data_IF_775500000893
#
_entry.id   IF_775500000893
#
_cell.length_a   1.000
_cell.length_b   1.000
_cell.length_c   1.000
_cell.angle_alpha   90.00
_cell.angle_beta   90.00
_cell.angle_gamma   90.00
#
_symmetry.space_group_name_H-M   'P 1'
#
loop_
_entity.id
_entity.type
_entity.pdbx_description
1 polymer ?
#
# COMPACT_ATOMS: atom_id res chain seq x y z
N UNK A 1 20.45 -13.20 18.67
CA UNK A 1 21.31 -14.36 17.69
C UNK A 1 21.37 -13.92 16.68
N UNK A 2 22.26 -13.09 16.25
CA UNK A 2 22.94 -12.12 15.39
C UNK A 2 23.16 -12.91 13.58
N UNK A 3 22.02 -12.82 13.12
CA UNK A 3 22.63 -13.31 12.03
C UNK A 3 23.39 -11.99 11.11
N UNK A 4 24.64 -13.08 10.34
CA UNK A 4 25.89 -11.75 9.90
C UNK A 4 25.84 -11.21 8.78
N UNK A 5 26.12 -9.88 8.75
CA UNK A 5 25.83 -8.67 7.46
C UNK A 5 26.04 -9.44 6.31
N UNK A 6 26.89 -9.97 6.43
CA UNK A 6 27.01 -10.99 4.80
C UNK A 6 25.85 -11.58 4.49
N UNK A 7 24.89 -12.49 5.28
CA UNK A 7 23.66 -13.06 4.41
C UNK A 7 22.69 -12.08 3.93
N UNK A 8 22.20 -11.18 4.62
CA UNK A 8 21.84 -10.29 3.67
C UNK A 8 22.47 -9.54 2.89
N UNK A 9 23.59 -9.02 2.78
CA UNK A 9 24.38 -8.85 1.36
C UNK A 9 24.07 -10.15 0.63
N UNK A 10 24.18 -11.58 0.69
CA UNK A 10 24.62 -12.52 -0.05
C UNK A 10 23.52 -12.57 -0.97
N UNK A 11 21.53 -12.26 -0.23
CA UNK A 11 20.42 -12.15 -0.27
C UNK A 11 20.20 -11.38 -1.28
N UNK A 12 20.58 -9.65 -1.30
CA UNK A 12 20.21 -8.75 -1.84
C UNK A 12 21.41 -8.39 -2.97
N UNK A 13 22.48 -9.63 -3.00
CA UNK A 13 23.61 -9.25 -4.18
C UNK A 13 23.29 -10.63 -5.12
N UNK A 14 22.65 -11.48 -5.06
CA UNK A 14 22.10 -12.54 -5.60
C UNK A 14 20.44 -12.29 -6.52
N UNK A 15 20.10 -11.15 -5.48
CA UNK A 15 19.05 -10.63 -5.84
C UNK A 15 19.40 -9.35 -7.08
N UNK A 16 20.48 -9.16 -7.15
CA UNK A 16 21.03 -7.65 -7.67
C UNK A 16 21.89 -8.39 -8.95
N UNK A 17 22.30 -9.40 -9.05
CA UNK A 17 23.21 -9.57 -10.43
C UNK A 17 23.06 -10.85 -10.47
N UNK A 18 21.62 -10.86 -11.20
CA UNK A 18 20.95 -12.10 -11.42
C UNK A 18 19.26 -11.39 -12.27
N UNK A 19 19.15 -10.51 -12.05
CA UNK A 19 17.51 -10.34 -13.12
C UNK A 19 18.36 -10.48 -14.49
N UNK A 20 17.80 -11.99 -15.31
CA UNK A 20 17.40 -11.88 -16.69
C UNK A 20 16.63 -10.10 -17.18
N UNK A 21 17.70 -9.28 -18.05
CA UNK A 21 16.79 -8.75 -19.29
C UNK A 21 15.77 -9.70 -19.87
N UNK A 22 14.54 -9.25 -20.30
CA UNK A 22 13.55 -10.33 -20.75
C UNK A 22 13.83 -11.42 -21.28
N UNK A 23 14.93 -11.44 -21.72
CA UNK A 23 15.61 -12.38 -22.95
C UNK A 23 15.61 -13.60 -22.20
N UNK A 24 15.61 -13.98 -20.93
CA UNK A 24 16.35 -15.32 -20.10
C UNK A 24 15.79 -15.61 -18.72
N UNK A 25 14.10 -15.63 -19.09
CA UNK A 25 13.45 -16.53 -17.79
C UNK A 25 13.35 -18.27 -18.49
N UNK A 26 13.73 -19.07 -17.35
CA UNK A 26 13.96 -20.50 -17.33
C UNK A 26 11.91 -20.56 -17.63
N UNK A 27 11.83 -21.37 -18.85
CA UNK A 27 10.52 -21.95 -18.47
C UNK A 27 10.06 -23.00 -17.94
N UNK A 28 9.29 -23.10 -16.82
CA UNK A 28 9.51 -24.30 -16.06
C UNK A 28 8.05 -23.97 -15.60
N UNK A 29 6.80 -23.81 -15.25
CA UNK A 29 5.88 -24.36 -14.67
C UNK A 29 4.39 -24.59 -15.51
N UNK A 30 3.52 -24.97 -15.87
CA UNK A 30 2.11 -24.98 -16.63
C UNK A 30 1.22 -25.55 -15.41
N UNK A 31 0.62 -24.51 -15.10
CA UNK A 31 -0.93 -24.94 -14.37
C UNK A 31 -1.42 -24.21 -13.64
N UNK A 32 -3.06 -23.83 -13.81
CA UNK A 32 -3.87 -24.34 -14.22
C UNK A 32 -3.92 -22.90 -15.18
N UNK A 33 -4.91 -23.23 -16.17
CA UNK A 33 -6.00 -22.47 -16.92
C UNK A 33 -5.91 -21.26 -17.31
N UNK A 34 -6.11 -20.98 -18.65
CA UNK A 34 -6.53 -19.88 -19.42
C UNK A 34 -8.01 -19.96 -19.30
N UNK A 35 -8.42 -19.58 -17.54
CA UNK A 35 -9.74 -18.98 -17.54
C UNK A 35 -9.96 -17.26 -18.23
N UNK A 36 -10.60 -17.23 -19.35
CA UNK A 36 -11.53 -15.97 -19.62
C UNK A 36 -11.34 -15.20 -18.35
N UNK A 37 -10.97 -14.01 -18.29
CA UNK A 37 -10.74 -12.62 -17.11
C UNK A 37 -12.44 -13.25 -16.40
N UNK A 38 -12.14 -13.38 -15.45
CA UNK A 38 -13.25 -13.30 -14.49
C UNK A 38 -13.49 -11.77 -14.32
N UNK A 39 -15.08 -11.62 -14.20
CA UNK A 39 -15.36 -9.93 -14.60
C UNK A 39 -15.24 -9.64 -13.40
N UNK A 40 -15.19 -7.95 -13.40
CA UNK A 40 -14.18 -7.23 -12.55
C UNK A 40 -15.99 -6.84 -11.60
N UNK A 41 -15.82 -7.14 -10.38
CA UNK A 41 -17.52 -6.82 -9.81
C UNK A 41 -17.01 -5.73 -8.91
N UNK A 42 -18.84 -4.70 -9.16
CA UNK A 42 -18.35 -3.27 -8.49
C UNK A 42 -19.42 -3.76 -7.65
N UNK A 43 -19.89 -3.42 -6.80
CA UNK A 43 -21.01 -3.64 -5.67
C UNK A 43 -21.01 -2.58 -4.60
N UNK A 44 -21.92 -2.28 -3.82
CA UNK A 44 -22.47 -1.18 -3.02
C UNK A 44 -22.08 -2.26 -1.69
N UNK A 45 -21.48 -1.47 -0.61
CA UNK A 45 -21.27 -2.38 0.76
C UNK A 45 -22.49 -1.80 1.55
N UNK A 46 -23.27 -1.33 1.19
CA UNK A 46 -24.61 -1.54 2.04
C UNK A 46 -25.44 -1.98 1.66
N UNK A 47 -25.92 -2.70 0.70
CA UNK A 47 -26.40 -3.77 0.06
C UNK A 47 -25.89 -5.40 0.36
N UNK A 48 -26.24 -5.69 1.53
CA UNK A 48 -25.80 -7.49 1.91
C UNK A 48 -25.87 -8.20 0.97
N UNK A 49 -26.60 -7.97 -0.20
CA UNK A 49 -26.83 -9.20 -1.50
C UNK A 49 -25.68 -8.97 -1.88
N UNK A 50 -25.28 -7.89 -2.54
CA UNK A 50 -23.98 -7.39 -3.35
C UNK A 50 -22.88 -7.31 -2.50
N UNK A 51 -22.63 -7.72 -1.59
CA UNK A 51 -21.85 -7.64 -0.08
C UNK A 51 -21.23 -9.03 -0.50
N UNK A 52 -22.69 -10.13 0.28
CA UNK A 52 -22.71 -11.75 0.12
C UNK A 52 -21.75 -12.53 -1.08
N UNK A 53 -22.20 -11.79 -2.16
CA UNK A 53 -22.11 -12.65 -3.18
C UNK A 53 -19.97 -12.20 -3.58
N UNK A 54 -19.67 -10.79 -3.46
CA UNK A 54 -18.35 -10.57 -3.33
C UNK A 54 -17.72 -10.87 -2.36
N UNK A 55 -18.33 -11.17 -1.11
CA UNK A 55 -17.70 -12.23 0.17
C UNK A 55 -16.99 -13.54 -0.21
N UNK A 56 -18.48 -14.41 -0.51
CA UNK A 56 -17.93 -15.61 -1.74
C UNK A 56 -16.68 -15.71 -2.16
N UNK A 57 -16.94 -14.88 -3.23
CA UNK A 57 -16.21 -14.77 -4.09
C UNK A 57 -14.58 -14.83 -3.93
N UNK A 58 -14.44 -13.33 -3.05
CA UNK A 58 -13.20 -13.19 -2.50
C UNK A 58 -12.77 -14.17 -1.62
N UNK A 59 -13.13 -15.01 -0.72
CA UNK A 59 -12.65 -16.15 0.56
C UNK A 59 -12.64 -17.16 -0.04
N UNK A 60 -13.00 -17.83 -1.45
CA UNK A 60 -13.05 -18.64 -2.35
C UNK A 60 -11.48 -18.86 -3.09
N UNK A 61 -10.87 -17.04 -3.84
CA UNK A 61 -9.76 -16.75 -3.70
C UNK A 61 -8.59 -16.62 -2.97
N UNK A 62 -8.92 -16.35 -1.98
CA UNK A 62 -8.24 -16.05 -0.73
C UNK A 62 -8.70 -16.95 0.81
N UNK A 63 -8.36 -18.30 0.13
CA UNK A 63 -8.62 -19.28 1.91
C UNK A 63 -7.64 -18.52 2.66
N UNK A 64 -8.32 -18.63 3.91
CA UNK A 64 -7.63 -18.26 5.12
C UNK A 64 -7.84 -16.83 5.48
N UNK A 65 -8.12 -15.82 4.67
CA UNK A 65 -8.68 -14.47 4.74
C UNK A 65 -10.08 -14.73 4.71
N UNK A 66 -10.75 -13.67 5.35
CA UNK A 66 -12.49 -13.51 5.85
C UNK A 66 -12.78 -12.05 5.74
N UNK A 67 -13.45 -11.59 4.64
CA UNK A 67 -14.44 -10.40 4.94
C UNK A 67 -15.36 -9.92 5.29
N UNK A 68 -15.59 -8.91 5.87
CA UNK A 68 -17.09 -8.58 6.67
C UNK A 68 -17.25 -6.82 6.03
N UNK A 69 -18.34 -6.62 6.92
CA UNK A 69 -18.80 -5.36 7.19
C UNK A 69 -19.21 -5.42 8.29
N UNK A 70 -18.41 -4.58 8.98
CA UNK A 70 -18.57 -4.36 10.44
C UNK A 70 -19.35 -3.20 10.87
N UNK A 71 -20.17 -2.60 11.56
CA UNK A 71 -21.40 -1.20 12.05
C UNK A 71 -21.22 -1.33 13.29
N UNK A 72 -20.79 -0.12 13.94
CA UNK A 72 -20.74 0.70 15.00
C UNK A 72 -21.38 1.65 15.34
N UNK A 73 -22.62 1.42 16.24
CA UNK A 73 -23.45 2.52 16.72
C UNK A 73 -23.46 2.25 18.12
N UNK A 74 -23.02 3.53 18.94
CA UNK A 74 -23.04 4.09 20.53
C UNK A 74 -21.32 3.15 20.76
N UNK A 75 -21.36 2.69 21.43
CA UNK A 75 -20.30 2.03 22.32
C UNK A 75 -20.54 0.44 22.05
N UNK A 76 -18.75 0.14 21.53
CA UNK A 76 -18.29 -1.25 20.97
C UNK A 76 -17.42 -1.38 21.40
N UNK A 77 -16.93 -3.15 20.64
CA UNK A 77 -15.39 -3.52 20.74
C UNK A 77 -14.86 -4.24 19.52
N UNK A 78 -13.91 -3.74 18.42
CA UNK A 78 -13.38 -4.14 17.46
C UNK A 78 -12.57 -5.46 17.89
N UNK A 79 -13.06 -6.78 17.14
CA UNK A 79 -11.96 -8.05 17.83
C UNK A 79 -11.84 -8.82 16.72
N UNK A 80 -11.19 -9.97 16.35
CA UNK A 80 -11.12 -10.65 15.47
C UNK A 80 -11.66 -11.83 16.02
N UNK A 81 -12.45 -12.33 15.01
CA UNK A 81 -13.43 -13.46 14.92
C UNK A 81 -12.96 -14.61 15.29
N UNK A 82 -12.01 -14.67 14.04
CA UNK A 82 -10.55 -16.24 14.36
C UNK A 82 -9.46 -16.20 15.64
N UNK A 83 -9.32 -15.43 16.37
CA UNK A 83 -7.94 -15.15 16.70
C UNK A 83 -6.73 -14.68 15.85
N UNK A 84 -7.20 -14.34 14.51
CA UNK A 84 -6.15 -13.84 13.42
C UNK A 84 -5.84 -12.36 13.39
N UNK A 85 -5.64 -11.28 12.73
CA UNK A 85 -5.44 -10.07 12.53
C UNK A 85 -6.24 -9.46 11.08
N UNK A 86 -7.24 -8.63 12.54
CA UNK A 86 -8.04 -8.33 11.56
C UNK A 86 -8.20 -6.97 11.50
N UNK A 87 -7.98 -6.09 10.46
CA UNK A 87 -7.85 -4.90 9.74
C UNK A 87 -9.58 -4.26 9.29
N UNK A 88 -9.59 -3.28 9.86
CA UNK A 88 -11.33 -2.38 10.11
C UNK A 88 -10.53 -1.02 8.99
N UNK A 89 -11.32 -1.21 7.80
CA UNK A 89 -10.88 0.25 6.96
C UNK A 89 -12.74 1.00 7.27
N UNK A 90 -12.37 2.11 8.02
CA UNK A 90 -13.61 2.96 7.78
C UNK A 90 -13.69 3.45 6.85
N UNK A 91 -15.18 3.15 6.14
CA UNK A 91 -15.35 3.86 4.73
C UNK A 91 -16.44 4.89 4.82
N UNK A 92 -17.26 4.76 5.97
CA UNK A 92 -18.37 5.55 6.25
C UNK A 92 -18.44 6.36 7.97
N UNK A 93 -18.69 7.16 8.12
CA UNK A 93 -19.23 7.61 9.69
C UNK A 93 -18.18 8.11 10.04
N UNK A 94 -18.09 8.36 11.95
CA UNK A 94 -17.06 9.10 12.13
C UNK A 94 -17.63 8.10 13.67
N UNK A 95 -16.06 8.36 14.30
CA UNK A 95 -16.13 8.13 15.75
C UNK A 95 -15.05 8.49 16.33
N UNK A 96 -14.84 7.09 17.95
CA UNK A 96 -13.43 7.59 18.49
C UNK A 96 -12.84 5.84 18.91
N UNK A 97 -11.66 5.48 18.87
CA UNK A 97 -10.75 4.59 19.22
C UNK A 97 -10.38 4.95 20.68
N UNK A 98 -10.12 4.28 21.22
CA UNK A 98 -9.62 4.34 22.93
C UNK A 98 -7.99 3.30 22.72
N UNK A 99 -7.07 4.14 22.98
CA UNK A 99 -5.86 4.43 22.59
C UNK A 99 -5.36 4.18 24.04
N UNK A 100 -4.81 3.38 24.73
CA UNK A 100 -4.37 3.05 26.07
C UNK A 100 -2.67 4.11 26.40
N UNK A 101 -2.67 4.65 27.31
CA UNK A 101 -1.50 5.11 28.03
C UNK A 101 -0.27 4.01 27.22
N UNK A 102 1.09 4.18 26.92
CA UNK A 102 1.94 3.27 26.49
C UNK A 102 1.38 2.58 25.39
N UNK A 103 0.75 2.91 24.42
CA UNK A 103 0.09 2.83 22.58
C UNK A 103 1.34 3.36 22.07
N UNK A 104 1.94 2.96 21.11
CA UNK A 104 2.96 3.01 20.24
C UNK A 104 2.36 3.41 18.76
N UNK A 105 3.01 4.53 17.91
CA UNK A 105 2.60 4.73 16.74
C UNK A 105 3.83 5.51 15.92
N UNK A 106 3.53 4.62 14.86
CA UNK A 106 4.59 5.42 13.95
C UNK A 106 3.91 6.68 12.59
N UNK A 107 2.92 7.24 13.22
CA UNK A 107 2.44 8.42 12.48
C UNK A 107 2.98 9.13 12.81
N UNK A 108 3.02 10.47 11.43
CA UNK A 108 4.43 11.21 11.55
C UNK A 108 4.20 11.98 10.83
N UNK A 109 2.81 12.55 10.35
CA UNK A 109 2.67 13.42 9.28
C UNK A 109 2.71 14.36 9.13
N UNK A 110 2.19 15.82 8.40
CA UNK A 110 1.98 16.99 8.68
C UNK A 110 0.85 17.67 10.09
N UNK A 111 0.04 16.44 10.11
CA UNK A 111 -0.93 16.98 11.01
C UNK A 111 0.20 16.16 12.35
N UNK A 112 0.03 17.60 13.42
CA UNK A 112 0.75 17.09 15.20
C UNK A 112 0.10 16.07 15.16
N UNK A 113 0.03 15.07 15.96
CA UNK A 113 -0.39 13.77 17.09
C UNK A 113 -0.76 14.74 18.33
N UNK A 114 -2.12 14.62 18.95
CA UNK A 114 -2.64 15.06 19.69
C UNK A 114 -2.21 15.22 21.49
N UNK A 115 -2.25 16.03 21.93
CA UNK A 115 -1.79 16.19 23.36
C UNK A 115 -1.54 14.69 23.71
N UNK A 116 -0.01 14.83 24.68
CA UNK A 116 0.43 13.33 25.25
C UNK A 116 0.99 12.22 24.27
N UNK A 117 1.05 12.68 23.04
CA UNK A 117 1.96 11.96 22.62
C UNK A 117 3.49 12.59 22.53
N UNK A 118 4.76 11.27 23.03
CA UNK A 118 6.14 11.97 23.10
C UNK A 118 6.57 11.07 22.23
N UNK A 119 7.43 11.89 21.20
CA UNK A 119 8.78 10.39 20.43
C UNK A 119 9.23 10.32 21.20
N UNK A 120 9.76 8.81 20.99
CA UNK A 120 10.54 8.32 21.16
C UNK A 120 11.88 8.22 21.06
N UNK A 121 13.28 8.74 21.99
CA UNK A 121 14.51 8.84 21.66
C UNK A 121 15.16 8.24 20.46
N UNK A 122 15.70 9.15 19.74
CA UNK A 122 16.46 8.60 18.57
C UNK A 122 17.81 7.17 18.97
N UNK A 123 17.23 6.29 18.54
CA UNK A 123 18.58 5.24 18.55
C UNK A 123 20.27 5.94 18.51
N UNK A 124 21.34 5.82 19.46
CA UNK A 124 22.52 6.20 18.63
C UNK A 124 23.31 5.69 17.67
N UNK A 125 22.96 4.12 17.19
CA UNK A 125 23.69 3.59 16.08
C UNK A 125 22.83 3.60 14.75
N UNK A 126 21.52 4.17 14.94
CA UNK A 126 20.75 4.98 13.16
C UNK A 126 20.98 6.47 13.77
N UNK A 127 21.21 7.09 14.52
CA UNK A 127 21.55 8.54 14.54
C UNK A 127 22.75 8.76 13.82
N UNK A 128 24.11 7.81 14.22
CA UNK A 128 25.52 7.51 13.57
C UNK A 128 25.49 7.79 12.02
N UNK A 129 24.22 5.96 11.57
CA UNK A 129 23.70 6.10 10.62
C UNK A 129 23.50 7.11 9.44
N UNK A 130 22.07 8.02 10.33
CA UNK A 130 22.14 8.91 9.19
C UNK A 130 23.08 10.36 9.25
N UNK A 131 23.50 10.51 9.84
CA UNK A 131 24.94 11.39 9.88
C UNK A 131 25.81 11.23 9.04
N UNK A 132 26.09 9.64 8.84
CA UNK A 132 27.14 9.11 7.93
C UNK A 132 26.48 9.49 6.63
N UNK A 133 25.26 9.03 6.45
CA UNK A 133 24.68 9.37 5.07
C UNK A 133 24.45 10.35 4.82
N UNK A 134 23.82 11.71 5.49
CA UNK A 134 23.70 12.97 5.76
C UNK A 134 24.82 13.14 4.80
N UNK A 135 26.11 13.39 5.39
CA UNK A 135 27.70 13.78 5.12
C UNK A 135 27.69 13.09 3.42
N UNK A 136 27.49 11.81 2.91
CA UNK A 136 27.57 11.39 1.82
C UNK A 136 26.61 11.45 0.74
N UNK A 137 25.32 12.53 1.08
CA UNK A 137 24.20 12.78 -0.03
C UNK A 137 24.91 13.26 -1.51
N UNK A 138 25.91 13.72 -1.63
CA UNK A 138 26.14 14.18 -2.77
C UNK A 138 27.43 12.90 -3.92
N UNK A 139 26.76 11.89 -3.58
CA UNK A 139 27.93 10.83 -3.75
C UNK A 139 26.28 9.52 -4.48
N UNK A 140 25.53 9.83 -3.23
CA UNK A 140 24.20 9.19 -4.39
C UNK A 140 23.31 9.47 -5.51
N UNK A 141 23.50 8.45 -6.21
CA UNK A 141 22.44 8.94 -7.42
C UNK A 141 20.92 9.68 -7.42
N UNK A 142 21.12 10.35 -8.35
CA UNK A 142 19.85 11.51 -8.15
C UNK A 142 18.45 11.20 -8.34
N UNK A 143 18.19 9.55 -8.74
CA UNK A 143 17.08 9.16 -8.57
C UNK A 143 16.82 8.96 -7.10
N UNK A 144 17.81 8.09 -6.24
CA UNK A 144 17.49 7.86 -4.78
C UNK A 144 17.89 8.73 -4.03
N UNK A 145 18.49 9.91 -4.33
CA UNK A 145 18.91 10.96 -3.25
C UNK A 145 17.28 11.53 -2.73
N UNK A 146 16.23 11.80 -3.77
CA UNK A 146 15.57 12.53 -3.23
C UNK A 146 14.33 12.17 -2.43
N UNK A 147 14.52 10.37 -1.91
CA UNK A 147 14.14 9.55 -1.57
C UNK A 147 15.05 9.32 0.11
N UNK A 148 15.97 8.82 -0.27
CA UNK A 148 17.57 9.48 0.81
C UNK A 148 17.04 10.60 1.57
N UNK A 149 17.00 11.83 1.33
CA UNK A 149 16.37 12.98 1.59
C UNK A 149 15.10 13.51 2.59
N UNK A 150 14.09 12.60 1.51
CA UNK A 150 12.65 12.47 2.61
C UNK A 150 12.93 11.30 4.10
N UNK A 151 14.19 10.84 4.07
CA UNK A 151 13.93 9.72 5.09
C UNK A 151 15.12 10.74 6.14
N UNK A 152 16.24 11.53 5.95
CA UNK A 152 16.91 12.23 6.39
C UNK A 152 15.92 13.26 7.28
N UNK A 153 14.89 13.72 6.17
CA UNK A 153 14.24 15.33 7.04
C UNK A 153 12.89 14.89 8.05
N UNK A 154 12.97 13.87 8.09
CA UNK A 154 11.77 13.88 9.21
C UNK A 154 12.51 13.16 10.55
N UNK A 155 13.98 13.86 10.68
CA UNK A 155 14.90 13.91 12.14
C UNK A 155 14.72 14.95 12.67
N UNK A 156 14.36 15.10 13.50
CA UNK A 156 14.51 16.96 14.12
C UNK A 156 15.00 16.53 15.56
N UNK A 157 16.73 16.72 15.95
CA UNK A 157 17.43 16.90 16.70
C UNK A 157 17.92 15.51 16.49
N UNK A 158 17.45 14.70 18.20
CA UNK A 158 17.47 13.61 18.64
C UNK A 158 16.53 12.52 18.75
N UNK A 159 15.27 12.98 17.93
CA UNK A 159 14.34 12.52 17.42
C UNK A 159 14.00 12.50 16.37
N UNK A 160 13.28 11.08 15.75
CA UNK A 160 12.91 10.46 14.27
C UNK A 160 11.43 10.84 14.39
N UNK A 161 10.24 11.28 13.44
CA UNK A 161 9.39 11.25 13.84
C UNK A 161 8.58 10.50 12.39
N UNK A 162 7.57 9.62 12.55
CA UNK A 162 6.85 8.50 11.59
C UNK A 162 7.81 7.64 11.17
N UNK A 163 6.88 6.59 10.64
CA UNK A 163 7.95 5.50 9.85
C UNK A 163 8.29 5.83 8.28
N UNK A 164 9.66 5.61 7.67
CA UNK A 164 10.12 5.95 6.50
C UNK A 164 10.11 4.73 5.61
N UNK A 165 9.00 3.59 6.06
CA UNK A 165 8.45 2.60 4.99
C UNK A 165 8.80 2.75 3.82
N UNK A 166 7.92 3.38 2.96
CA UNK A 166 7.65 4.20 2.09
C UNK A 166 8.84 4.53 1.17
N UNK A 167 9.99 5.20 1.92
CA UNK A 167 11.20 5.57 1.43
C UNK A 167 11.56 4.28 0.92
N UNK A 168 11.48 3.65 1.93
CA UNK A 168 12.49 2.42 1.49
C UNK A 168 12.18 1.38 0.26
N UNK A 169 10.38 1.01 0.18
CA UNK A 169 9.76 0.99 -0.95
C UNK A 169 10.03 1.73 -1.96
N UNK A 170 9.84 2.85 -1.90
CA UNK A 170 10.81 3.55 -3.28
C UNK A 170 11.92 3.38 -3.62
N UNK A 171 13.29 3.08 -2.91
CA UNK A 171 14.02 2.81 -2.75
C UNK A 171 14.04 1.33 -3.61
N UNK A 172 13.62 0.82 -3.39
CA UNK A 172 13.66 -0.31 -3.87
C UNK A 172 13.58 -0.44 -5.44
N UNK A 173 12.40 0.39 -5.90
CA UNK A 173 11.89 0.43 -7.73
C UNK A 173 13.09 1.04 -8.11
N UNK A 174 14.42 1.41 -7.15
CA UNK A 174 15.30 2.42 -8.16
C UNK A 174 16.56 1.24 -8.75
N UNK A 175 16.76 1.16 -9.81
CA UNK A 175 17.16 0.14 -10.28
C UNK A 175 18.80 0.27 -9.80
N UNK A 176 19.84 -0.63 -9.22
CA UNK A 176 20.88 -0.48 -7.96
C UNK A 176 22.06 0.13 -9.36
N UNK A 177 23.17 0.18 -8.77
CA UNK A 177 23.89 0.68 -7.85
C UNK A 177 22.88 1.83 -7.30
N UNK A 178 22.74 2.53 -6.01
CA UNK A 178 21.71 3.79 -6.15
C UNK A 178 23.17 5.18 -5.48
N UNK A 179 24.43 4.40 -5.23
CA UNK A 179 25.43 5.45 -4.79
C UNK A 179 26.56 4.39 -5.98
N UNK A 180 27.60 4.97 -6.48
CA UNK A 180 28.63 4.65 -7.01
C UNK A 180 29.59 3.91 -6.15
N UNK A 181 29.91 4.70 -4.64
CA UNK A 181 30.45 4.22 -3.62
C UNK A 181 30.23 3.24 -2.40
N UNK A 182 30.58 1.99 -2.56
CA UNK A 182 29.93 1.09 -2.46
C UNK A 182 30.06 0.80 -0.83
N UNK A 183 30.70 1.86 -0.27
CA UNK A 183 30.86 2.12 1.30
C UNK A 183 29.62 3.03 1.55
N UNK A 184 28.53 3.98 0.87
CA UNK A 184 27.80 4.81 0.99
C UNK A 184 26.37 3.78 0.35
N UNK A 185 26.70 2.47 -0.81
CA UNK A 185 25.59 1.35 -0.92
C UNK A 185 25.34 0.99 0.43
N UNK A 186 26.14 0.27 0.72
CA UNK A 186 26.40 -0.52 2.48
C UNK A 186 25.32 0.42 3.63
N UNK A 187 25.50 1.93 3.71
CA UNK A 187 24.68 2.70 4.21
C UNK A 187 23.24 2.52 4.25
N UNK A 188 22.98 3.03 2.93
CA UNK A 188 21.54 2.78 2.49
C UNK A 188 21.28 1.78 2.78
N UNK A 189 21.99 0.83 1.98
CA UNK A 189 21.07 -0.68 2.66
C UNK A 189 21.02 -1.15 4.26
N UNK A 190 21.86 -0.30 4.99
CA UNK A 190 21.42 -0.70 6.63
C UNK A 190 20.28 0.07 6.81
N UNK A 191 19.81 0.76 6.31
CA UNK A 191 18.41 1.61 6.77
C UNK A 191 17.34 0.73 6.89
N UNK A 192 17.95 -1.08 6.14
CA UNK A 192 16.64 -1.68 5.72
C UNK A 192 16.44 -2.68 7.38
N UNK A 193 17.26 -2.29 8.23
CA UNK A 193 17.42 -2.94 9.26
C UNK A 193 16.49 -2.38 10.56
N UNK A 194 16.42 -0.89 10.09
CA UNK A 194 15.88 0.05 10.80
C UNK A 194 14.15 0.58 10.89
N UNK A 195 14.21 0.84 9.95
CA UNK A 195 13.05 1.53 9.26
C UNK A 195 11.56 0.58 10.18
N UNK A 196 11.53 -0.35 10.39
CA UNK A 196 10.65 -1.40 11.20
C UNK A 196 10.18 -0.51 12.74
N UNK A 197 11.65 -0.27 13.47
CA UNK A 197 11.69 0.06 14.42
C UNK A 197 11.95 1.12 14.82
N UNK A 198 12.03 2.22 13.79
CA UNK A 198 12.21 3.70 14.28
C UNK A 198 10.94 4.76 14.11
N UNK A 199 11.03 5.56 14.84
CA UNK A 199 10.24 6.79 14.23
C UNK A 199 9.14 6.79 14.75
N UNK A 200 8.96 6.03 16.34
CA UNK A 200 7.58 5.82 17.32
C UNK A 200 7.37 7.18 17.92
N UNK A 201 6.24 7.31 18.15
CA UNK A 201 5.63 8.53 19.50
C UNK A 201 5.00 7.34 20.72
N UNK A 202 5.07 7.56 21.47
CA UNK A 202 4.46 6.90 22.58
C UNK A 202 3.31 7.60 23.70
N UNK A 203 2.00 7.00 23.44
CA UNK A 203 0.77 8.01 24.06
C UNK A 203 1.48 7.77 25.82
N UNK A 204 1.32 8.80 26.37
CA UNK A 204 1.73 9.12 27.92
C UNK A 204 0.41 8.69 28.86
N UNK A 205 -0.82 9.07 28.10
CA UNK A 205 -2.49 9.01 29.17
C UNK A 205 -3.44 8.62 27.97
N UNK A 206 -3.81 7.42 28.62
CA UNK A 206 -4.72 6.82 27.42
C UNK A 206 -5.87 7.96 27.42
N UNK A 207 -6.75 7.82 26.32
CA UNK A 207 -7.70 8.47 25.42
C UNK A 207 -8.45 8.12 24.76
N UNK A 208 -10.20 8.53 24.29
CA UNK A 208 -10.41 8.20 23.32
C UNK A 208 -10.10 8.91 22.13
N UNK A 209 -9.57 9.16 21.82
CA UNK A 209 -9.38 9.67 19.98
C UNK A 209 -10.24 9.41 18.65
N UNK A 210 -10.06 10.86 18.25
CA UNK A 210 -10.83 10.73 17.26
C UNK A 210 -10.56 9.47 15.83
N UNK A 211 -11.48 9.40 15.00
CA UNK A 211 -11.52 8.20 13.29
C UNK A 211 -12.53 9.05 12.86
N UNK A 212 -12.14 8.78 11.48
CA UNK A 212 -12.64 8.81 10.09
C UNK A 212 -13.05 8.01 9.37
N UNK A 213 -13.65 8.30 8.57
CA UNK A 213 -13.71 7.58 6.94
C UNK A 213 -12.03 7.78 6.31
N UNK A 214 -11.97 6.72 5.83
CA UNK A 214 -10.49 6.93 5.45
C UNK A 214 -10.01 6.40 6.64
N UNK A 215 -9.90 6.54 7.61
CA UNK A 215 -8.84 5.78 8.95
C UNK A 215 -8.85 4.30 9.08
N UNK A 216 -7.50 3.37 9.73
CA UNK A 216 -7.86 1.62 9.59
C UNK A 216 -7.52 2.10 11.06
N UNK A 217 -8.24 0.82 11.66
CA UNK A 217 -7.90 0.36 13.17
C UNK A 217 -7.90 -0.83 12.79
N UNK A 218 -6.95 -1.55 13.88
CA UNK A 218 -6.22 -3.18 13.93
C UNK A 218 -6.45 -3.99 15.10
N UNK A 219 -7.27 -5.13 14.65
CA UNK A 219 -7.59 -6.11 16.21
C UNK A 219 -6.93 -6.83 15.69
N UNK A 220 -5.81 -7.87 16.85
CA UNK A 220 -5.35 -8.84 16.59
C UNK A 220 -5.50 -10.08 17.97
N UNK A 221 -5.39 -11.17 17.85
CA UNK A 221 -5.62 -12.47 18.20
C UNK A 221 -6.70 -11.93 19.53
N UNK A 222 -6.69 -12.03 20.84
CA UNK A 222 -7.51 -11.68 21.61
C UNK A 222 -7.80 -10.37 22.17
N UNK A 223 -6.71 -9.79 21.98
CA UNK A 223 -6.99 -8.32 22.39
C UNK A 223 -8.40 -7.66 21.54
N UNK A 224 -9.40 -6.72 22.31
CA UNK A 224 -10.18 -6.48 21.82
C UNK A 224 -10.29 -4.44 21.51
N UNK A 225 -10.41 -4.13 20.82
CA UNK A 225 -9.75 -2.60 20.77
C UNK A 225 -11.21 -1.82 21.55
N UNK A 226 -11.36 -0.79 22.06
CA UNK A 226 -13.12 -0.38 22.74
C UNK A 226 -12.74 0.64 21.47
N UNK A 227 -14.35 1.12 20.66
CA UNK A 227 -14.61 2.21 20.34
C UNK A 227 -16.09 2.78 20.09
N UNK A 228 -15.85 4.05 19.89
CA UNK A 228 -17.31 4.63 20.51
C UNK A 228 -18.13 5.48 19.01
N UNK A 229 -19.03 5.99 18.93
CA UNK A 229 -19.58 6.55 17.71
C UNK A 229 -20.71 6.10 16.53
N UNK A 230 -20.21 6.34 15.43
CA UNK A 230 -21.52 5.87 14.61
C UNK A 230 -20.61 5.76 13.38
N UNK A 231 -20.02 4.27 12.46
CA UNK A 231 -19.31 4.07 11.79
C UNK A 231 -19.35 3.28 11.24
N UNK A 232 -19.15 2.47 9.92
CA UNK A 232 -18.66 1.38 8.99
C UNK A 232 -17.80 1.16 8.42
N UNK A 233 -17.29 -0.21 8.42
CA UNK A 233 -16.35 -0.18 8.44
C UNK A 233 -15.84 -1.78 7.67
N UNK A 234 -15.34 -2.09 6.13
CA UNK A 234 -15.27 -2.84 5.30
C UNK A 234 -13.81 -3.69 6.69
N UNK A 235 -14.01 -5.06 6.46
CA UNK A 235 -12.92 -6.07 7.63
C UNK A 235 -12.02 -7.14 6.91
N UNK A 236 -11.38 -7.47 6.89
CA UNK A 236 -10.58 -8.55 6.68
C UNK A 236 -9.60 -8.73 7.68
N UNK A 237 -9.64 -10.03 7.62
CA UNK A 237 -9.42 -11.02 8.52
C UNK A 237 -8.51 -12.03 8.24
N UNK A 238 -6.88 -12.06 8.74
CA UNK A 238 -6.42 -13.33 8.27
C UNK A 238 -5.67 -14.21 9.43
N UNK A 239 -6.59 -15.54 9.09
CA UNK A 239 -6.62 -16.48 10.37
C UNK A 239 -6.05 -16.66 11.35
N UNK A 240 -4.74 -16.96 9.95
CA UNK A 240 -2.81 -17.82 11.00
C UNK A 240 -2.59 -16.54 11.33
N UNK A 241 -2.67 -15.28 11.60
CA UNK A 241 -1.67 -14.35 12.35
C UNK A 241 -2.13 -13.39 13.12
N UNK A 242 -1.83 -14.30 14.17
CA UNK A 242 -2.54 -13.34 15.45
C UNK A 242 -1.59 -12.02 16.12
N UNK A 243 -0.50 -11.68 15.38
CA UNK A 243 0.38 -10.51 15.28
C UNK A 243 0.02 -9.50 14.25
N UNK A 244 0.01 -8.29 14.86
CA UNK A 244 0.21 -6.75 13.49
C UNK A 244 1.57 -6.54 13.91
N UNK A 245 1.68 -6.10 12.60
CA UNK A 245 3.76 -5.22 12.48
C UNK A 245 3.42 -3.71 12.42
N UNK A 246 2.26 -3.39 12.65
CA UNK A 246 1.59 -2.02 12.53
C UNK A 246 0.89 -1.22 13.68
N UNK A 247 0.92 -0.20 13.89
CA UNK A 247 0.16 0.73 15.45
C UNK A 247 -1.52 0.08 14.97
N UNK A 248 -1.98 0.05 16.19
CA UNK A 248 -3.82 -0.36 16.47
C UNK A 248 -4.61 0.68 15.49
N UNK A 249 -4.09 1.89 15.61
CA UNK A 249 -5.15 3.14 14.61
C UNK A 249 -3.73 3.33 13.71
N UNK A 250 -4.15 3.68 12.42
CA UNK A 250 -3.45 4.31 11.50
C UNK A 250 -4.32 5.61 11.15
N UNK A 251 -4.36 6.90 11.35
CA UNK A 251 -5.26 8.10 11.10
C UNK A 251 -4.71 8.85 10.17
N UNK A 252 -5.44 9.06 8.93
CA UNK A 252 -5.36 10.05 8.13
C UNK A 252 -4.32 11.35 8.32
N UNK A 253 -5.39 12.24 9.16
CA UNK A 253 -4.08 12.93 9.36
C UNK A 253 -3.10 13.22 9.76
N UNK A 254 -2.59 12.76 10.45
CA UNK A 254 -1.36 11.62 11.14
C UNK A 254 -0.28 11.27 10.18
N UNK A 255 -0.68 11.39 8.97
CA UNK A 255 0.38 10.25 8.05
C UNK A 255 0.56 11.00 7.00
N UNK A 256 2.23 10.83 6.76
CA UNK A 256 2.86 11.52 5.76
C UNK A 256 1.94 11.18 4.13
N UNK A 257 1.94 12.63 3.47
CA UNK A 257 1.43 12.72 1.95
C UNK A 257 2.74 11.89 1.25
N UNK A 258 2.67 11.16 0.61
CA UNK A 258 3.71 10.25 -0.54
C UNK A 258 3.04 10.36 -1.68
N UNK A 259 4.10 10.92 -2.35
CA UNK A 259 4.16 11.04 -4.12
C UNK A 259 3.55 9.86 -4.60
N UNK A 260 3.15 9.38 -5.88
CA UNK A 260 3.59 8.14 -6.92
C UNK A 260 2.47 7.45 -6.37
N UNK A 261 2.55 6.19 -7.39
CA UNK A 261 1.36 4.98 -7.99
C UNK A 261 0.49 5.88 -8.67
N UNK A 262 -0.70 5.78 -8.66
CA UNK A 262 -1.71 6.00 -9.24
C UNK A 262 -2.09 7.73 -9.49
N UNK A 263 -1.15 8.35 -8.34
CA UNK A 263 -1.21 9.97 -8.51
C UNK A 263 0.00 10.56 -8.53
N UNK A 264 0.77 11.14 -9.76
CA UNK A 264 1.83 11.50 -9.26
C UNK A 264 2.39 13.25 -9.15
N UNK A 265 1.09 13.79 -8.30
CA UNK A 265 1.58 15.53 -8.29
C UNK A 265 2.18 15.69 -7.55
N UNK A 266 2.91 17.29 -7.56
CA UNK A 266 3.30 17.81 -6.24
C UNK A 266 2.29 17.98 -5.20
N UNK A 267 0.92 18.10 -4.84
CA UNK A 267 0.14 17.71 -3.48
C UNK A 267 -0.35 16.60 -3.81
N UNK A 268 0.49 15.26 -3.95
CA UNK A 268 -0.52 14.13 -3.67
C UNK A 268 -1.56 14.21 -2.07
N UNK A 269 -2.44 14.19 -2.20
CA UNK A 269 -3.60 13.23 -1.05
C UNK A 269 -3.12 12.08 -1.03
N UNK A 270 -2.27 11.04 -0.63
CA UNK A 270 -1.89 10.20 -0.40
C UNK A 270 -1.54 9.92 0.33
N UNK A 271 -1.79 8.93 1.28
CA UNK A 271 -1.26 8.18 2.33
C UNK A 271 -1.67 6.85 2.92
N UNK A 272 -0.45 5.80 3.58
CA UNK A 272 -0.28 4.95 3.29
C UNK A 272 -0.49 4.43 4.84
N UNK A 273 -1.60 3.98 5.04
CA UNK A 273 -2.13 3.15 6.27
C UNK A 273 -1.56 1.76 6.83
N UNK A 274 -1.29 1.00 5.24
CA UNK A 274 -0.14 -0.46 5.53
C UNK A 274 0.56 -0.28 4.30
N UNK A 275 1.92 -0.17 4.25
CA UNK A 275 3.09 -0.11 3.40
C UNK A 275 3.63 -1.12 3.17
N UNK A 276 4.37 -1.86 2.14
CA UNK A 276 4.72 -2.89 2.23
C UNK A 276 6.44 -3.00 2.91
N UNK A 277 6.34 -3.93 3.28
CA UNK A 277 7.56 -4.43 4.45
C UNK A 277 8.30 -5.38 3.54
N UNK A 278 9.74 -4.63 3.37
CA UNK A 278 10.39 -5.73 2.45
C UNK A 278 10.82 -7.09 3.39
N UNK A 279 11.07 -8.26 3.12
CA UNK A 279 11.40 -9.87 3.52
C UNK A 279 12.12 -9.74 4.59
N UNK A 280 12.31 -9.95 5.96
CA UNK A 280 13.10 -10.42 6.66
C UNK A 280 14.12 -11.96 5.90
N UNK A 281 15.76 -12.33 5.89
CA UNK A 281 15.84 -13.24 5.98
C UNK A 281 15.32 -14.07 6.63
N UNK A 282 14.80 -15.50 5.53
CA UNK A 282 13.97 -16.53 6.10
C UNK A 282 12.92 -16.56 6.18
N UNK A 283 12.27 -15.20 5.87
CA UNK A 283 10.65 -15.04 5.30
C UNK A 283 10.68 -15.75 3.94
N UNK A 284 9.18 -16.15 3.71
CA UNK A 284 8.99 -16.98 2.31
C UNK A 284 7.58 -16.42 1.94
N UNK A 285 7.19 -16.25 0.89
CA UNK A 285 5.74 -15.73 0.41
C UNK A 285 5.83 -14.57 0.98
N UNK A 286 4.51 -13.94 1.14
CA UNK A 286 3.69 -12.99 1.02
C UNK A 286 4.04 -11.86 2.69
N UNK A 287 4.10 -13.13 3.62
CA UNK A 287 5.26 -12.58 4.68
C UNK A 287 4.45 -11.54 5.75
N UNK A 288 4.79 -10.65 6.08
CA UNK A 288 3.77 -9.42 7.00
C UNK A 288 2.92 -9.07 6.28
N UNK A 289 3.00 -8.68 4.83
CA UNK A 289 2.29 -7.88 3.92
C UNK A 289 0.58 -8.93 3.05
N UNK A 290 -0.10 -9.18 3.76
CA UNK A 290 -1.12 -10.30 3.24
C UNK A 290 -1.97 -8.95 2.78
N UNK A 291 -2.36 -7.83 3.60
CA UNK A 291 -2.95 -7.14 3.07
C UNK A 291 -1.84 -5.81 3.10
N UNK A 292 -1.88 -4.53 1.92
CA UNK A 292 -1.65 -3.28 2.07
C UNK A 292 -3.29 -2.28 1.82
N UNK A 293 -3.05 -1.26 1.74
CA UNK A 293 -3.90 0.01 1.99
C UNK A 293 -3.29 1.36 1.63
N UNK A 294 -3.61 2.06 0.62
CA UNK A 294 -3.07 3.54 0.31
C UNK A 294 -4.55 4.31 0.00
N UNK A 295 -4.81 5.52 0.68
CA UNK A 295 -6.01 6.53 0.40
C UNK A 295 -5.43 7.52 -0.10
N UNK A 296 -5.88 7.57 -1.19
CA UNK A 296 -5.34 8.31 -2.55
C UNK A 296 -6.48 9.52 -3.24
N UNK A 297 -6.20 10.29 -3.01
CA UNK A 297 -6.90 11.53 -4.46
C UNK A 297 -6.22 11.06 -5.71
N UNK A 298 -7.44 10.50 -6.65
CA UNK A 298 -6.83 10.21 -7.61
C UNK A 298 -7.69 11.40 -8.89
N UNK A 299 -6.96 12.39 -9.23
CA UNK A 299 -6.98 13.22 -10.35
C UNK A 299 -7.19 12.67 -11.78
N UNK A 300 -7.92 12.70 -12.67
CA UNK A 300 -7.72 12.16 -13.98
C UNK A 300 -6.55 12.39 -14.73
N UNK A 301 -6.21 13.50 -14.53
CA UNK A 301 -5.04 13.54 -15.44
C UNK A 301 -3.56 13.25 -14.85
N UNK A 302 -3.70 12.65 -13.86
CA UNK A 302 -2.59 12.33 -13.18
C UNK A 302 -2.69 10.64 -12.95
N UNK A 303 -3.87 10.02 -13.22
CA UNK A 303 -4.07 8.21 -13.14
C UNK A 303 -3.22 7.92 -14.66
N UNK A 304 -2.36 6.61 -14.14
CA UNK A 304 -2.11 5.54 -15.01
C UNK A 304 -2.57 4.70 -15.16
N UNK A 305 -3.21 4.47 -16.28
CA UNK A 305 -3.75 2.85 -16.47
C UNK A 305 -2.45 1.70 -16.53
N UNK A 306 -2.54 0.93 -15.35
CA UNK A 306 -1.85 -0.42 -15.22
C UNK A 306 -2.83 -1.57 -14.78
N UNK A 307 -1.56 -3.12 -14.70
CA UNK A 307 -2.59 -4.07 -14.14
C UNK A 307 -1.26 -4.45 -13.09
N UNK A 308 -2.12 -5.59 -12.64
CA UNK A 308 -1.22 -6.80 -11.33
C UNK A 308 -1.13 -8.15 -12.47
N UNK A 309 0.08 -8.52 -12.70
CA UNK A 309 0.03 -9.65 -13.62
C UNK A 309 -0.60 -11.08 -12.73
N UNK A 310 -1.42 -11.99 -13.44
CA UNK A 310 -1.83 -13.31 -12.88
C UNK A 310 -0.53 -13.92 -12.02
N UNK A 311 0.24 -13.80 -12.48
CA UNK A 311 1.99 -15.22 -12.16
C UNK A 311 1.91 -13.51 -11.14
N UNK A 312 2.55 -14.00 -9.88
CA UNK A 312 3.41 -13.02 -9.29
C UNK A 312 5.00 -12.96 -9.53
N UNK A 313 5.61 -12.00 -9.75
CA UNK A 313 6.97 -11.81 -10.54
C UNK A 313 8.29 -11.97 -9.04
N UNK A 314 7.66 -12.05 -7.94
CA UNK A 314 8.33 -11.72 -6.95
C UNK A 314 8.15 -13.79 -6.11
N UNK A 315 7.22 -14.21 -6.73
CA UNK A 315 6.81 -15.46 -5.99
C UNK A 315 5.56 -15.41 -4.79
N UNK A 316 5.02 -16.01 -4.10
CA UNK A 316 3.55 -15.65 -3.66
C UNK A 316 2.30 -15.89 -3.95
N UNK A 317 1.09 -14.90 -3.73
CA UNK A 317 -0.13 -14.71 -4.52
C UNK A 317 -0.07 -13.71 -5.75
N UNK A 318 -0.48 -13.66 -6.69
CA UNK A 318 -1.32 -12.94 -7.45
C UNK A 318 -1.59 -11.42 -6.52
N UNK A 319 -1.36 -10.23 -7.43
CA UNK A 319 -1.54 -8.99 -6.40
C UNK A 319 -2.97 -9.17 -6.83
N UNK A 320 -4.38 -9.21 -6.42
CA UNK A 320 -5.71 -8.01 -6.37
C UNK A 320 -5.55 -6.82 -5.70
N UNK A 321 -6.29 -6.09 -6.77
CA UNK A 321 -6.59 -4.60 -5.95
C UNK A 321 -8.14 -4.25 -5.93
N UNK A 322 -8.49 -3.84 -4.87
CA UNK A 322 -9.62 -3.44 -4.67
C UNK A 322 -10.12 -2.09 -4.26
N UNK A 323 -10.93 -1.33 -4.88
CA UNK A 323 -11.54 0.35 -4.12
C UNK A 323 -12.42 0.63 -3.46
N UNK A 324 -12.18 0.68 -2.68
CA UNK A 324 -12.71 1.22 -1.32
C UNK A 324 -13.19 2.65 -1.48
N UNK A 325 -14.58 2.61 -2.16
CA UNK A 325 -14.59 4.50 -2.65
C UNK A 325 -15.20 5.17 -1.32
N UNK A 326 -14.54 6.46 -0.88
CA UNK A 326 -14.62 7.42 0.10
C UNK A 326 -15.19 8.64 -0.11
N UNK A 327 -15.81 9.37 0.81
CA UNK A 327 -16.10 10.81 0.28
C UNK A 327 -15.54 11.61 0.42
N UNK A 328 -14.58 12.55 -0.35
CA UNK A 328 -13.62 13.70 -0.50
C UNK A 328 -13.83 14.55 0.66
N UNK A 329 -15.08 14.83 0.52
CA UNK A 329 -15.43 15.85 2.09
C UNK A 329 -14.63 15.45 3.22
N UNK A 330 -14.69 14.21 3.50
CA UNK A 330 -14.20 14.19 5.23
C UNK A 330 -12.82 14.64 5.02
N UNK A 331 -11.63 14.47 3.64
CA UNK A 331 -10.35 14.39 3.97
C UNK A 331 -10.45 16.20 3.26
N UNK A 332 -11.72 16.97 3.27
CA UNK A 332 -12.00 18.12 2.68
C UNK A 332 -11.32 18.83 1.38
N UNK A 333 -11.10 17.92 0.27
CA UNK A 333 -10.76 17.49 -1.07
C UNK A 333 -11.85 18.35 -1.85
N UNK A 334 -11.23 19.30 -2.31
CA UNK A 334 -12.25 19.91 -3.63
C UNK A 334 -12.55 18.89 -5.07
N UNK A 335 -13.23 18.57 -5.34
CA UNK A 335 -13.96 17.53 -6.00
C UNK A 335 -14.16 18.40 -7.47
N UNK A 336 -14.19 19.55 -7.51
CA UNK A 336 -14.83 20.40 -8.67
C UNK A 336 -16.08 19.95 -9.64
N UNK A 337 -16.79 19.07 -8.49
CA UNK A 337 -17.98 18.67 -9.14
C UNK A 337 -17.69 17.60 -10.90
N UNK A 338 -16.50 16.92 -10.61
CA UNK A 338 -16.06 15.93 -11.07
C UNK A 338 -16.78 14.20 -10.88
N UNK A 339 -17.24 13.48 -11.91
CA UNK A 339 -17.89 12.51 -11.34
C UNK A 339 -16.92 11.66 -11.26
N UNK A 340 -17.24 10.91 -10.03
CA UNK A 340 -15.64 9.98 -10.27
C UNK A 340 -16.20 8.57 -11.27
N UNK A 341 -15.10 7.39 -11.56
CA UNK A 341 -15.49 6.35 -12.16
C UNK A 341 -14.33 5.65 -11.99
N UNK A 342 -14.36 4.47 -12.61
CA UNK A 342 -13.22 3.52 -13.12
C UNK A 342 -13.06 2.94 -14.61
N UNK A 343 -12.15 2.71 -15.46
CA UNK A 343 -11.98 2.24 -16.92
C UNK A 343 -11.35 1.25 -16.29
N UNK A 344 -12.04 0.18 -16.84
CA UNK A 344 -11.51 -1.29 -16.80
C UNK A 344 -11.10 -1.84 -18.07
N UNK A 345 -9.95 -2.90 -18.46
CA UNK A 345 -9.84 -3.46 -19.67
C UNK A 345 -9.70 -5.01 -19.33
N UNK A 346 -10.70 -5.22 -19.34
CA UNK A 346 -11.27 -7.07 -18.68
C UNK A 346 -10.11 -7.79 -19.38
N UNK A 347 -9.70 -7.75 -20.88
CA UNK A 347 -8.59 -8.03 -21.70
C UNK A 347 -7.47 -8.12 -22.42
N UNK A 348 -6.46 -8.28 -21.89
CA UNK A 348 -5.17 -7.00 -22.14
C UNK A 348 -5.07 -7.56 -23.72
N UNK A 349 -5.43 -8.85 -24.22
CA UNK A 349 -5.14 -9.15 -26.03
C UNK A 349 -6.19 -8.12 -26.56
N UNK A 350 -7.47 -7.55 -26.04
CA UNK A 350 -8.04 -6.91 -27.05
C UNK A 350 -8.13 -5.51 -25.96
N UNK A 351 -7.16 -4.22 -26.03
CA UNK A 351 -7.68 -2.85 -25.55
C UNK A 351 -8.48 -2.03 -26.14
N UNK A 352 -9.16 -2.86 -27.22
CA UNK A 352 -10.27 -2.01 -27.49
C UNK A 352 -11.76 -2.22 -26.68
N UNK A 353 -11.55 -3.18 -26.06
CA UNK A 353 -12.37 -3.58 -25.34
C UNK A 353 -12.39 -3.08 -23.59
N UNK A 354 -13.29 -2.29 -23.81
CA UNK A 354 -12.75 -1.36 -21.97
C UNK A 354 -14.58 -1.31 -21.23
N UNK A 355 -14.34 -1.14 -20.32
CA UNK A 355 -15.94 -0.48 -19.72
C UNK A 355 -15.47 0.45 -18.81
N UNK A 356 -16.08 1.69 -18.66
CA UNK A 356 -16.17 2.60 -17.75
C UNK A 356 -17.72 2.61 -16.34
N UNK A 357 -17.26 2.48 -15.03
CA UNK A 357 -18.17 2.51 -13.94
C UNK A 357 -17.82 3.47 -13.62
N UNK A 358 -19.31 3.99 -13.06
CA UNK A 358 -19.31 4.90 -11.95
C UNK A 358 -19.11 4.70 -10.60
N UNK A 359 -18.78 5.85 -9.97
CA UNK A 359 -18.46 5.48 -8.93
C UNK A 359 -19.10 6.40 -7.79
N UNK A 360 -19.28 5.92 -6.57
CA UNK A 360 -19.77 6.52 -5.64
C UNK A 360 -19.43 6.30 -4.24
N UNK A 361 -19.34 6.81 -2.91
CA UNK A 361 -18.93 6.45 -1.97
C UNK A 361 -19.45 5.29 -0.93
N UNK A 362 -18.87 4.64 -0.58
CA UNK A 362 -19.55 2.79 -0.37
C UNK A 362 -19.10 2.16 -1.20
N UNK A 363 -19.30 2.36 -2.40
CA UNK A 363 -19.00 1.19 -3.67
C UNK A 363 -17.09 0.67 -3.22
N UNK A 364 -17.08 -0.72 -3.32
CA UNK A 364 -16.68 -1.78 -3.28
C UNK A 364 -16.50 -2.38 -4.62
N UNK A 365 -15.43 -1.93 -5.67
CA UNK A 365 -14.67 -2.33 -6.55
C UNK A 365 -13.77 -3.97 -6.57
N UNK A 366 -13.84 -4.76 -6.88
CA UNK A 366 -13.07 -6.17 -6.82
C UNK A 366 -11.93 -6.43 -8.03
N UNK A 367 -10.74 -6.13 -8.35
CA UNK A 367 -10.11 -6.13 -9.07
C UNK A 367 -9.45 -7.37 -9.38
N UNK A 368 -9.55 -8.08 -10.15
CA UNK A 368 -8.85 -9.50 -10.28
C UNK A 368 -7.53 -9.15 -11.34
N UNK A 369 -6.76 -10.16 -11.01
CA UNK A 369 -4.99 -10.17 -11.20
C UNK A 369 -5.08 -10.43 -13.16
N UNK A 370 -4.36 -9.22 -13.84
CA UNK A 370 -4.71 -9.29 -15.38
C UNK A 370 -5.70 -8.57 -15.80
N UNK A 371 -6.56 -7.65 -14.98
CA UNK A 371 -7.42 -6.54 -15.16
C UNK A 371 -6.14 -5.45 -15.65
N UNK A 372 -6.40 -5.06 -16.87
CA UNK A 372 -6.33 -3.12 -17.14
C UNK A 372 -7.43 -2.34 -16.05
N UNK A 373 -6.94 -1.21 -15.35
CA UNK A 373 -7.64 -0.01 -14.78
C UNK A 373 -7.20 0.91 -14.29
N UNK A 374 -7.99 1.63 -14.31
CA UNK A 374 -7.41 3.45 -13.98
C UNK A 374 -8.46 4.25 -13.11
N UNK A 375 -8.48 4.61 -12.10
CA UNK A 375 -9.40 5.26 -11.16
C UNK A 375 -9.26 6.97 -11.98
N UNK A 376 -11.02 7.38 -12.04
CA UNK A 376 -10.75 8.54 -12.45
C UNK A 376 -11.57 9.57 -11.50
N UNK A 377 -10.96 10.68 -11.40
CA UNK A 377 -11.32 11.89 -10.09
C UNK A 377 -12.16 11.20 -8.89
N UNK A 378 -11.23 10.00 -8.24
CA UNK A 378 -12.03 9.18 -7.20
C UNK A 378 -10.74 9.26 -5.97
N UNK A 379 -11.73 9.37 -5.10
CA UNK A 379 -11.04 9.69 -3.38
C UNK A 379 -11.20 8.04 -2.78
N UNK A 380 -10.60 7.58 -3.07
CA UNK A 380 -10.18 5.73 -2.82
C UNK A 380 -9.51 5.24 -1.96
N UNK A 381 -9.78 4.52 -1.14
CA UNK A 381 -8.59 3.61 0.22
C UNK A 381 -8.57 1.73 -1.12
N UNK A 382 -7.27 2.25 -2.04
CA UNK A 382 -7.04 0.93 -2.48
C UNK A 382 -6.44 -0.17 -1.69
N UNK A 383 -7.10 -0.98 -1.29
CA UNK A 383 -6.61 -2.26 -0.90
C UNK A 383 -5.97 -3.27 -1.19
N UNK A 384 -4.85 -3.97 -1.45
CA UNK A 384 -4.23 -4.91 -2.00
C UNK A 384 -4.08 -6.46 -1.19
N UNK A 385 -4.36 -7.05 -2.07
CA UNK A 385 -4.45 -8.25 -1.37
C UNK A 385 -3.30 -9.84 -2.17
N UNK A 386 -2.21 -9.98 -2.54
CA UNK A 386 -1.04 -9.46 -1.30
C UNK A 386 -0.83 -7.81 -1.17
N UNK A 387 -0.20 -6.95 -0.41
CA UNK A 387 0.11 -6.13 -0.45
C UNK A 387 0.97 -5.54 -1.49
N UNK A 388 1.14 -4.11 -1.73
CA UNK A 388 1.57 -3.37 -2.95
C UNK A 388 3.16 -4.21 -3.08
N UNK A 389 3.27 -5.00 -4.13
CA UNK A 389 4.36 -5.94 -4.29
C UNK A 389 5.48 -5.12 -5.33
N UNK A 390 6.66 -4.74 -4.84
CA UNK A 390 7.33 -3.93 -5.69
C UNK A 390 7.63 -4.55 -6.94
N UNK A 391 7.69 -3.59 -7.90
CA UNK A 391 7.78 -4.20 -9.52
C UNK A 391 6.64 -5.14 -9.78
N UNK A 392 5.46 -4.37 -9.01
CA UNK A 392 4.05 -5.64 -9.85
C UNK A 392 3.14 -5.06 -10.18
N UNK A 393 3.32 -3.44 -10.18
CA UNK A 393 2.32 -2.75 -11.18
C UNK A 393 2.99 -1.79 -12.55
N UNK A 394 2.07 -2.40 -13.67
CA UNK A 394 2.70 -3.02 -15.10
C UNK A 394 1.86 -1.87 -15.79
N UNK A 395 2.44 -0.66 -16.03
CA UNK A 395 1.65 0.35 -17.02
C UNK A 395 1.51 0.71 -18.18
N UNK A 396 0.60 0.76 -18.86
CA UNK A 396 0.13 0.04 -19.84
C UNK A 396 -0.40 1.15 -21.17
N UNK A 397 -0.55 2.67 -20.87
CA UNK A 397 -0.68 3.73 -21.74
C UNK A 397 -0.08 4.07 -22.89
N UNK A 398 0.61 3.72 -23.00
CA UNK A 398 1.55 4.08 -23.56
C UNK A 398 0.89 2.08 -25.12
N UNK A 399 0.86 0.92 -24.31
CA UNK A 399 0.44 0.08 -25.40
C UNK A 399 -1.33 0.08 -25.70
N UNK A 400 -2.10 0.95 -25.23
CA UNK A 400 -3.50 1.30 -25.21
C UNK A 400 -3.30 2.15 -26.34
N UNK A 401 -2.08 3.16 -26.31
CA UNK A 401 -2.68 4.17 -27.08
C UNK A 401 -1.81 3.60 -28.96
N UNK A 402 -0.55 2.79 -28.78
CA UNK A 402 -0.19 2.47 -30.16
C UNK A 402 -1.47 1.59 -30.50
N UNK A 403 -1.68 0.31 -29.44
CA UNK A 403 -2.55 -0.66 -30.42
C UNK A 403 -4.14 -0.21 -30.77
N UNK A 404 -4.28 0.39 -30.27
CA UNK A 404 -6.11 1.13 -30.43
C UNK A 404 -5.79 2.18 -31.84
N UNK A 405 -4.88 3.08 -32.08
CA UNK A 405 -4.79 4.31 -32.85
C UNK A 405 -5.21 5.03 -32.13
N UNK A 406 -4.81 5.29 -30.52
CA UNK A 406 -5.45 6.23 -29.56
C UNK A 406 -6.86 6.21 -29.72
N UNK A 407 -7.72 5.22 -30.28
CA UNK A 407 -9.05 5.12 -29.48
C UNK A 407 -9.89 4.93 -28.01
N UNK A 408 -9.04 3.68 -27.85
CA UNK A 408 -9.29 3.73 -26.43
C UNK A 408 -8.73 4.80 -25.41
N UNK A 409 -9.32 4.98 -24.71
CA UNK A 409 -9.06 5.88 -23.37
C UNK A 409 -7.97 5.30 -22.84
N UNK A 410 -6.71 6.27 -22.42
CA UNK A 410 -5.23 6.24 -22.05
C UNK A 410 -5.22 7.46 -21.71
N UNK A 411 -3.99 7.74 -20.40
CA UNK A 411 -3.15 8.49 -20.19
C UNK A 411 -1.86 8.97 -21.03
N UNK A 412 -1.48 10.53 -21.77
CA UNK A 412 -1.04 11.05 -22.65
C UNK A 412 0.44 11.39 -21.73
N UNK A 413 0.10 11.75 -19.93
CA UNK A 413 0.85 12.20 -19.05
C UNK A 413 1.46 10.56 -18.79
N UNK A 414 1.22 9.12 -19.08
CA UNK A 414 1.48 8.04 -18.61
C UNK A 414 2.53 7.23 -19.50
N UNK A 415 2.61 7.67 -20.70
CA UNK A 415 3.52 6.88 -21.52
C UNK A 415 4.63 6.88 -21.49
N UNK A 416 5.51 7.39 -20.81
CA UNK A 416 6.34 6.96 -20.46
C UNK A 416 6.95 6.37 -19.55
N UNK A 417 5.82 6.11 -18.65
CA UNK A 417 5.86 4.81 -17.36
C UNK A 417 5.96 3.58 -17.68
N UNK A 418 5.66 3.34 -19.16
CA UNK A 418 6.44 2.20 -19.36
C UNK A 418 7.01 1.15 -18.77
N UNK A 419 7.23 0.01 -17.65
CA UNK A 419 8.14 -0.63 -17.12
C UNK A 419 8.52 -2.02 -17.76
N UNK A 420 8.16 -2.27 -18.93
CA UNK A 420 8.68 -3.77 -19.44
C UNK A 420 8.57 -3.60 -21.06
N UNK A 421 8.75 -4.50 -21.65
CA UNK A 421 9.41 -5.06 -22.79
C UNK A 421 8.35 -5.03 -23.96
N UNK A 422 7.44 -6.20 -23.33
CA UNK A 422 5.95 -6.82 -23.91
C UNK A 422 5.07 -7.14 -23.30
N UNK A 423 3.81 -6.98 -23.71
CA UNK A 423 2.92 -7.06 -22.79
C UNK A 423 2.44 -8.76 -23.05
N UNK A 424 2.36 -8.88 -23.70
CA UNK A 424 2.33 -10.68 -24.55
C UNK A 424 3.20 -11.74 -23.11
N UNK A 425 4.31 -10.77 -22.52
CA UNK A 425 5.01 -11.70 -21.37
C UNK A 425 4.31 -11.94 -20.73
N UNK A 426 3.00 -11.42 -20.22
CA UNK A 426 2.45 -11.09 -19.10
C UNK A 426 0.34 -11.98 -18.88
N UNK A 427 0.28 -12.14 -20.49
CA UNK A 427 -1.01 -12.59 -20.73
C UNK A 427 -1.10 -14.18 -20.68
#
# INVERSE_FOLDING_TARGET
MTATRRQFLATATAAAWGLPTAAGLPAVFAGPSDRTAEPVAKVSLDDDRQFAAIKERFEADYPGIRLSVVEVDGRDHLHSEHGGMRVFWIYRGQGQVELPAGYRTQEGGPGLLPDGYVPDPLDLDLADLLNSIGQQMPSIGPRAAAHVQAILDRRQGDILIGDFAVEMWNLEHIPRPWAQDSGVEDLLVSLFDWYRHAGYSTKQTGSYEPVLAGDQIIACGDPSVAVRGRFRCLAMEKEDRSVSHISTARRLPYLVDTAGGCSFDFDPYRRLPLTWYMDQPGMQGDGLNFVNSHVVNIPRELSSTHFHPRRSLLGGLPQTEMYLVLDPRVAQLDTHGREASILLFPDLRDLNRYDELALQPGDFVYIPPGVGHRGLDVFVNVLTVPGFKPHNEIYIDQDIRDRTDGQAPYNENGLDRKNYDRLEDFL
#
